data_IF_320177618356
#
_entry.id   IF_320177618356
#
_cell.length_a   1.000
_cell.length_b   1.000
_cell.length_c   1.000
_cell.angle_alpha   90.00
_cell.angle_beta   90.00
_cell.angle_gamma   90.00
#
_symmetry.space_group_name_H-M   'P 1'
#
loop_
_entity.id
_entity.type
_entity.pdbx_description
1 polymer ?
#
# COMPACT_ATOMS: atom_id res chain seq x y z
N UNK A 1 -0.63 12.04 21.87
CA UNK A 1 -0.14 13.28 20.84
C UNK A 1 -1.02 14.15 20.53
N UNK A 2 -0.97 15.49 20.85
CA UNK A 2 -2.25 16.95 20.58
C UNK A 2 -2.62 16.74 18.92
N UNK A 3 -3.78 16.98 18.74
CA UNK A 3 -4.40 16.64 17.72
C UNK A 3 -3.83 17.07 16.37
N UNK A 4 -3.09 18.60 16.65
CA UNK A 4 -2.03 19.39 15.67
C UNK A 4 -1.07 18.94 15.46
N UNK A 5 -0.47 17.73 15.79
CA UNK A 5 0.72 16.78 15.50
C UNK A 5 0.57 15.48 14.21
N UNK A 6 -0.87 15.23 14.02
CA UNK A 6 -1.49 14.20 13.55
C UNK A 6 -1.73 14.64 12.03
N UNK A 7 -1.52 13.49 11.35
CA UNK A 7 -1.44 13.62 9.87
C UNK A 7 -2.41 13.84 9.52
N UNK A 8 -2.81 14.39 8.46
CA UNK A 8 -4.58 14.47 8.11
C UNK A 8 -4.75 14.19 6.80
N UNK A 9 -5.53 13.30 6.16
CA UNK A 9 -5.94 14.02 4.66
C UNK A 9 -6.94 15.04 4.14
N UNK A 10 -6.47 15.40 2.92
CA UNK A 10 -6.96 16.40 2.65
C UNK A 10 -8.52 16.72 2.71
N UNK A 11 -9.56 15.53 3.03
CA UNK A 11 -10.85 15.42 3.06
C UNK A 11 -11.36 15.78 4.54
N UNK A 12 -10.06 16.11 5.37
CA UNK A 12 -10.44 16.51 6.62
C UNK A 12 -10.04 15.32 8.03
N UNK A 13 -9.78 14.05 7.26
CA UNK A 13 -9.79 12.79 8.27
C UNK A 13 -8.25 13.13 8.70
N UNK A 14 -8.33 13.14 10.29
CA UNK A 14 -6.87 12.76 11.06
C UNK A 14 -6.86 11.14 10.69
N UNK A 15 -5.40 10.73 11.04
CA UNK A 15 -4.89 9.21 10.57
C UNK A 15 -3.70 9.18 11.71
N UNK A 16 -4.22 8.77 13.02
CA UNK A 16 -3.26 8.93 14.01
C UNK A 16 -2.17 7.87 14.10
N UNK A 17 -2.64 6.41 13.77
CA UNK A 17 -2.08 5.76 13.59
C UNK A 17 -1.82 4.66 11.88
N UNK A 18 -0.82 4.18 11.86
CA UNK A 18 -0.70 3.38 10.60
C UNK A 18 -1.53 2.48 9.95
N UNK A 19 -2.20 1.62 10.93
CA UNK A 19 -3.03 0.67 11.39
C UNK A 19 -4.27 1.32 10.51
N UNK A 20 -4.57 3.02 10.24
CA UNK A 20 -5.67 3.98 10.22
C UNK A 20 -5.97 3.64 8.75
N UNK A 21 -4.88 3.66 7.95
CA UNK A 21 -5.34 3.45 6.55
C UNK A 21 -5.59 1.87 6.22
N UNK A 22 -6.20 2.09 4.96
CA UNK A 22 -6.43 0.84 4.34
C UNK A 22 -5.98 0.17 3.22
N UNK A 23 -6.08 -0.96 3.48
CA UNK A 23 -4.76 -1.80 2.27
C UNK A 23 -6.07 -2.23 1.59
N UNK A 24 -5.89 -1.56 0.06
CA UNK A 24 -6.34 -2.77 -1.03
C UNK A 24 -5.46 -3.22 -1.85
N UNK A 25 -5.55 -4.36 -1.68
CA UNK A 25 -4.46 -5.31 -2.98
C UNK A 25 -5.30 -5.35 -4.45
N UNK A 26 -4.59 -4.81 -4.86
CA UNK A 26 -4.72 -4.83 -6.84
C UNK A 26 -3.90 -6.24 -6.97
N UNK A 27 -5.19 -6.71 -7.84
CA UNK A 27 -4.85 -8.08 -8.29
C UNK A 27 -4.62 -8.29 -9.76
N UNK A 28 -3.83 -8.78 -10.49
CA UNK A 28 -3.60 -9.63 -11.83
C UNK A 28 -2.12 -9.07 -12.42
N UNK A 29 -2.10 -7.58 -12.42
CA UNK A 29 -0.89 -7.16 -13.31
C UNK A 29 0.22 -6.56 -12.77
N UNK A 30 -0.09 -5.47 -11.77
CA UNK A 30 0.87 -4.47 -10.96
C UNK A 30 1.32 -4.66 -9.66
N UNK A 31 1.48 -5.86 -9.08
CA UNK A 31 1.97 -6.31 -7.68
C UNK A 31 2.35 -5.18 -6.97
N UNK A 32 0.97 -4.66 -6.74
CA UNK A 32 0.59 -2.83 -6.03
C UNK A 32 -0.25 -3.35 -5.06
N UNK A 33 0.24 -2.31 -4.05
CA UNK A 33 -1.07 -2.46 -3.06
C UNK A 33 -1.15 -0.84 -2.47
N UNK A 34 -2.51 -0.65 -2.69
CA UNK A 34 -2.81 0.72 -2.49
C UNK A 34 -3.19 1.38 -1.00
N UNK A 35 -2.55 2.04 -0.39
CA UNK A 35 -2.94 3.06 0.90
C UNK A 35 -3.60 3.89 0.57
N UNK A 36 -5.20 3.24 1.06
CA UNK A 36 -6.73 4.13 0.71
C UNK A 36 -6.48 5.00 2.24
N UNK A 37 -7.24 6.27 2.00
CA UNK A 37 -8.05 6.97 3.37
C UNK A 37 -8.77 5.85 4.42
N UNK A 38 -8.84 6.54 5.21
CA UNK A 38 -9.36 5.49 6.07
C UNK A 38 -11.25 6.12 6.29
N UNK A 39 -11.51 7.13 5.45
CA UNK A 39 -12.82 8.06 5.05
C UNK A 39 -13.08 7.19 3.24
N UNK A 40 -14.11 6.47 3.33
CA UNK A 40 -14.81 5.77 2.22
C UNK A 40 -15.11 6.83 1.15
N UNK A 41 -15.50 7.94 1.36
CA UNK A 41 -16.22 8.89 0.62
C UNK A 41 -15.05 9.87 0.49
N UNK A 42 -13.81 9.66 0.56
CA UNK A 42 -12.89 10.80 0.37
C UNK A 42 -12.82 10.75 -1.18
N UNK A 43 -12.56 11.89 -1.75
CA UNK A 43 -12.65 12.16 -3.24
C UNK A 43 -11.11 11.81 -4.12
N UNK A 44 -10.02 11.92 -3.13
CA UNK A 44 -8.68 11.45 -3.36
C UNK A 44 -8.91 9.80 -3.40
N UNK A 45 -9.54 9.14 -2.26
CA UNK A 45 -9.45 7.91 -1.91
C UNK A 45 -7.85 7.30 -1.60
N UNK A 46 -7.34 7.41 -3.22
CA UNK A 46 -5.75 6.78 -2.38
C UNK A 46 -5.15 7.78 -2.47
N UNK A 47 -4.16 7.29 -1.25
CA UNK A 47 -3.11 8.46 -0.31
C UNK A 47 -1.53 7.81 -1.21
N UNK A 48 -1.32 6.84 -1.70
CA UNK A 48 0.15 6.12 -1.99
C UNK A 48 0.05 4.71 -2.19
N UNK A 49 0.94 4.11 -2.43
CA UNK A 49 0.72 2.90 -3.10
C UNK A 49 2.31 2.25 -2.16
N UNK A 50 2.41 0.63 -2.30
CA UNK A 50 3.55 -0.46 -2.36
C UNK A 50 3.57 -1.04 -3.66
N UNK A 51 4.59 -1.10 -4.13
CA UNK A 51 4.76 -1.50 -5.48
C UNK A 51 6.26 -3.02 -4.51
N UNK A 52 5.34 -4.23 -5.46
CA UNK A 52 6.59 -5.33 -5.13
C UNK A 52 6.57 -6.20 -6.31
N UNK A 53 7.77 -6.76 -6.51
CA UNK A 53 8.13 -7.64 -7.49
C UNK A 53 7.75 -9.16 -6.97
N UNK A 54 7.79 -10.46 -7.39
CA UNK A 54 7.64 -11.70 -7.15
C UNK A 54 8.88 -12.34 -7.74
N UNK A 55 9.82 -13.20 -6.90
CA UNK A 55 10.81 -13.98 -7.59
C UNK A 55 10.11 -14.96 -7.42
N UNK A 56 9.85 -15.86 -8.67
CA UNK A 56 9.14 -17.18 -8.86
C UNK A 56 10.44 -18.13 -8.37
N UNK A 57 11.25 -17.94 -8.81
CA UNK A 57 12.44 -18.73 -8.52
C UNK A 57 12.77 -19.29 -7.34
N UNK A 58 13.14 -18.78 -6.17
CA UNK A 58 13.13 -18.20 -5.32
C UNK A 58 11.94 -18.23 -4.32
N UNK A 59 10.51 -18.50 -4.81
CA UNK A 59 9.24 -17.94 -4.38
C UNK A 59 9.14 -16.95 -3.07
N UNK A 60 10.30 -15.56 -3.44
CA UNK A 60 10.06 -14.24 -2.68
C UNK A 60 9.81 -13.38 -3.03
N UNK A 61 9.01 -12.23 -2.36
CA UNK A 61 8.60 -11.22 -2.77
C UNK A 61 9.73 -10.24 -2.75
N UNK A 62 10.02 -9.42 -3.04
CA UNK A 62 11.13 -8.19 -2.85
C UNK A 62 9.94 -6.59 -3.25
N UNK A 63 10.24 -5.88 -2.37
CA UNK A 63 9.93 -4.56 -2.34
C UNK A 63 10.54 -3.66 -3.43
N UNK A 64 10.00 -3.33 -4.02
CA UNK A 64 10.58 -2.53 -5.19
C UNK A 64 10.59 -0.73 -4.41
N UNK A 65 9.23 -0.44 -4.22
CA UNK A 65 9.10 0.87 -3.81
C UNK A 65 8.18 1.14 -3.21
N UNK A 66 7.78 2.13 -2.02
CA UNK A 66 6.63 2.73 -1.44
C UNK A 66 6.77 4.30 -1.59
N UNK A 67 5.84 4.53 -1.73
CA UNK A 67 5.34 6.04 -1.82
C UNK A 67 4.08 6.62 -1.23
N UNK A 68 3.48 7.77 -0.69
CA UNK A 68 2.59 8.82 -0.46
C UNK A 68 2.61 9.40 -1.61
N UNK A 69 1.46 9.75 -2.51
CA UNK A 69 1.62 10.90 -3.63
C UNK A 69 1.67 12.42 -3.04
N UNK A 70 2.26 13.31 -4.39
CA UNK A 70 2.15 14.27 -3.60
C UNK A 70 1.54 15.07 -2.74
N UNK A 71 0.05 14.86 -3.19
CA UNK A 71 -0.90 15.73 -2.59
C UNK A 71 -0.91 16.04 -1.45
N UNK A 72 -0.98 14.01 -0.83
CA UNK A 72 -0.94 14.00 0.46
C UNK A 72 -0.10 14.27 1.20
N UNK A 73 1.28 14.37 0.60
CA UNK A 73 2.52 14.66 1.66
C UNK A 73 2.66 16.21 1.61
N UNK A 74 2.39 16.75 0.00
CA UNK A 74 2.65 18.62 0.51
C UNK A 74 1.27 18.95 1.37
N UNK A 75 0.32 18.49 1.44
CA UNK A 75 -0.96 18.84 2.42
C UNK A 75 -0.47 18.89 3.77
N UNK A 76 0.35 17.69 3.95
CA UNK A 76 1.01 17.39 5.48
C UNK A 76 2.33 18.82 5.73
N UNK A 77 2.83 18.44 4.79
CA UNK A 77 3.62 19.42 4.96
C UNK A 77 3.63 20.97 5.16
N UNK A 78 2.35 21.54 4.56
CA UNK A 78 2.30 22.72 4.73
C UNK A 78 1.22 23.37 5.83
N UNK A 79 0.89 21.80 6.60
CA UNK A 79 0.01 21.75 8.34
C UNK A 79 1.13 21.85 8.70
N UNK A 80 2.14 21.19 9.40
CA UNK A 80 2.79 20.17 10.17
C UNK A 80 4.42 20.90 10.35
N UNK A 81 4.49 21.58 8.93
CA UNK A 81 6.58 21.69 8.75
C UNK A 81 6.62 20.43 7.98
N UNK A 82 7.92 20.74 6.87
CA UNK A 82 8.06 19.53 5.65
C UNK A 82 8.85 18.36 6.47
N UNK A 83 9.90 19.08 7.39
CA UNK A 83 10.71 18.08 7.87
C UNK A 83 9.90 17.02 8.89
N UNK A 84 8.76 17.42 9.79
CA UNK A 84 8.18 16.80 10.58
C UNK A 84 7.07 16.17 9.89
N UNK A 85 6.06 16.56 8.88
CA UNK A 85 5.44 15.57 7.71
C UNK A 85 6.11 14.57 7.16
N UNK A 86 7.50 14.98 6.92
CA UNK A 86 8.11 13.89 6.18
C UNK A 86 8.42 12.68 7.44
N UNK A 87 9.14 13.13 8.32
CA UNK A 87 9.42 12.12 9.23
C UNK A 87 8.14 11.19 9.44
N UNK A 88 7.25 11.51 9.93
CA UNK A 88 5.79 11.17 10.40
C UNK A 88 5.47 9.90 9.31
N UNK A 89 5.38 10.68 8.32
CA UNK A 89 4.63 10.01 6.59
C UNK A 89 5.75 8.39 6.41
N UNK A 90 7.25 9.06 6.61
CA UNK A 90 8.25 7.72 6.21
C UNK A 90 7.98 6.89 7.40
N UNK A 91 7.83 7.34 8.29
CA UNK A 91 7.12 6.14 9.75
C UNK A 91 5.98 5.41 9.59
N UNK A 92 5.40 5.85 9.25
CA UNK A 92 4.04 5.24 8.72
C UNK A 92 3.93 4.38 7.55
N UNK A 93 4.87 4.47 6.68
CA UNK A 93 4.81 3.60 5.41
C UNK A 93 5.89 3.00 5.90
N UNK A 94 7.05 2.82 6.42
CA UNK A 94 7.68 1.89 7.05
C UNK A 94 7.13 0.82 8.02
N UNK A 95 5.93 1.28 8.46
CA UNK A 95 5.43 0.62 9.63
C UNK A 95 4.21 -0.15 8.60
N UNK A 96 3.60 0.15 7.35
CA UNK A 96 2.87 -0.37 7.06
C UNK A 96 3.16 -1.65 6.42
N UNK A 97 4.30 -1.06 5.38
CA UNK A 97 5.34 -2.21 4.66
C UNK A 97 5.64 -3.24 5.77
N UNK A 98 6.13 -3.23 7.33
CA UNK A 98 6.60 -4.06 7.59
C UNK A 98 5.57 -5.37 9.03
N UNK A 99 4.82 -4.49 9.39
CA UNK A 99 3.62 -4.83 10.08
C UNK A 99 2.44 -4.67 9.60
N UNK A 100 2.18 -4.03 8.77
CA UNK A 100 0.59 -4.23 8.66
C UNK A 100 0.21 -5.09 6.83
N UNK A 101 1.18 -5.30 6.47
CA UNK A 101 1.32 -5.46 4.54
C UNK A 101 1.75 -7.24 5.66
N UNK A 102 0.48 -7.79 4.81
CA UNK A 102 0.46 -9.44 5.27
C UNK A 102 1.31 -10.53 4.37
N UNK A 103 2.31 -10.13 3.98
CA UNK A 103 3.28 -10.54 3.04
C UNK A 103 3.30 -11.97 2.60
N UNK A 104 2.88 -13.02 3.68
CA UNK A 104 2.94 -14.30 3.81
C UNK A 104 1.37 -14.49 2.67
N UNK A 105 0.62 -13.65 3.05
CA UNK A 105 -0.71 -14.06 2.53
C UNK A 105 -0.68 -13.54 1.08
N UNK A 106 -0.36 -12.57 0.81
CA UNK A 106 0.44 -11.68 -0.37
C UNK A 106 1.07 -12.91 -1.05
N UNK A 107 2.06 -13.31 -0.82
CA UNK A 107 2.99 -15.08 -1.75
C UNK A 107 2.12 -16.17 -2.06
N UNK A 108 1.02 -16.32 -0.95
CA UNK A 108 0.39 -17.26 -0.76
C UNK A 108 -0.76 -17.37 -1.98
N UNK A 109 -1.41 -16.00 -1.88
CA UNK A 109 -2.53 -15.44 -2.95
C UNK A 109 -1.94 -15.46 -4.45
N UNK A 110 -0.58 -15.20 -4.94
CA UNK A 110 0.14 -15.22 -5.72
C UNK A 110 0.57 -16.56 -6.44
N UNK A 111 1.38 -17.10 -6.12
CA UNK A 111 1.34 -18.97 -6.23
C UNK A 111 0.08 -19.63 -6.14
N UNK A 112 -0.91 -19.44 -5.46
CA UNK A 112 -1.77 -20.27 -5.54
C UNK A 112 -2.70 -19.88 -6.92
N UNK A 113 -2.64 -18.69 -7.27
CA UNK A 113 -3.59 -17.89 -8.82
C UNK A 113 -2.39 -18.33 -9.82
N UNK A 114 -1.02 -18.40 -10.09
CA UNK A 114 0.12 -18.72 -10.67
C UNK A 114 0.02 -20.70 -11.09
N UNK A 115 -0.66 -21.18 -10.37
CA UNK A 115 -0.87 -22.54 -10.68
C UNK A 115 -2.31 -22.86 -10.94
N UNK A 116 -3.20 -22.02 -10.92
CA UNK A 116 -4.86 -22.02 -11.64
C UNK A 116 -4.77 -21.59 -13.01
N UNK A 117 -3.67 -20.42 -13.23
CA UNK A 117 -3.42 -19.66 -14.80
C UNK A 117 -2.40 -20.55 -15.16
N UNK A 118 -1.60 -21.49 -14.70
CA UNK A 118 -0.78 -22.58 -15.86
C UNK A 118 -2.14 -23.71 -15.98
N UNK A 119 -2.52 -24.34 -14.65
CA UNK A 119 -3.55 -25.66 -15.55
C UNK A 119 -4.69 -25.04 -16.21
N UNK A 120 -5.70 -23.87 -16.67
CA UNK A 120 -6.29 -23.48 -17.45
C UNK A 120 -6.01 -23.42 -18.82
N UNK A 121 -3.96 -22.95 -18.68
CA UNK A 121 -3.42 -22.55 -20.24
C UNK A 121 -3.31 -24.18 -20.79
N UNK A 122 -2.81 -25.12 -20.10
CA UNK A 122 -2.91 -26.14 -20.18
C UNK A 122 -3.92 -27.14 -20.39
N UNK A 123 -4.88 -27.20 -19.97
CA UNK A 123 -6.49 -27.56 -20.48
C UNK A 123 -7.15 -26.73 -21.68
N UNK A 124 -6.72 -25.19 -21.88
CA UNK A 124 -7.50 -24.79 -23.02
C UNK A 124 -5.74 -25.19 -24.92
N UNK A 125 -5.01 -25.47 -24.32
CA UNK A 125 -4.07 -26.11 -25.09
C UNK A 125 -4.35 -27.47 -25.86
N UNK A 126 -4.81 -28.61 -25.26
CA UNK A 126 -5.47 -29.69 -25.26
C UNK A 126 -6.59 -29.98 -26.11
N UNK A 127 -7.65 -29.20 -26.55
CA UNK A 127 -8.89 -28.91 -26.98
C UNK A 127 -8.74 -28.47 -28.67
#
# INVERSE_FOLDING_TARGET
>A
MPEAELIQCPCGRFIKAPSEYKLLYLKKEQNEIDILCPNDVCYLRELGFVKFKVDEKRKKIMLETAAFYPPFVTWNAARLGADKAHNILKQHLREIVTKYIDWNRVKEDYFKRLEESKAKSEESSSS
#
